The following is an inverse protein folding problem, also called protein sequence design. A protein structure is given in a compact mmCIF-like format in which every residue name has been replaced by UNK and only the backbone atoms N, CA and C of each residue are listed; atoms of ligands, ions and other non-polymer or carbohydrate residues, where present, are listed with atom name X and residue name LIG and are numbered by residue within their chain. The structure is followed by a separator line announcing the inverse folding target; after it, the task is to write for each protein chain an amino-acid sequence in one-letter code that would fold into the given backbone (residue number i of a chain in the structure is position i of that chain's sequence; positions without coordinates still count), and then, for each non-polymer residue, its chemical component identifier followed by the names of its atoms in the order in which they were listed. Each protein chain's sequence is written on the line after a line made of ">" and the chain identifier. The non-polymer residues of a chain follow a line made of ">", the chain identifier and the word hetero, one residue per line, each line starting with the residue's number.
data_IF_884768632630
#
_entry.id   IF_884768632630
#
_cell.length_a   1.000
_cell.length_b   1.000
_cell.length_c   1.000
_cell.angle_alpha   90.00
_cell.angle_beta   90.00
_cell.angle_gamma   90.00
#
_symmetry.space_group_name_H-M   'P 1'
#
loop_
_entity.id
_entity.type
_entity.pdbx_description
1 polymer ?
#
# COMPACT_ATOMS: atom_id res chain seq x y z
N UNK A 1 25.01 -5.56 -31.92
CA UNK A 1 24.31 -5.93 -30.44
C UNK A 1 23.57 -5.19 -29.97
N UNK A 2 22.07 -4.84 -30.50
CA UNK A 2 21.19 -4.10 -30.05
C UNK A 2 20.79 -4.37 -28.44
N UNK A 3 21.24 -3.51 -27.52
CA UNK A 3 20.35 -3.58 -26.37
C UNK A 3 19.13 -2.90 -26.34
N UNK A 4 18.25 -3.83 -26.28
CA UNK A 4 17.11 -3.33 -25.82
C UNK A 4 16.92 -3.40 -24.29
N UNK A 5 16.74 -2.24 -23.88
CA UNK A 5 16.56 -1.37 -22.26
C UNK A 5 15.30 -1.76 -22.31
N UNK A 6 14.45 -2.80 -21.74
CA UNK A 6 13.14 -3.22 -21.04
C UNK A 6 13.12 -2.06 -20.34
N UNK A 7 12.14 -0.84 -20.61
CA UNK A 7 11.53 -0.31 -19.96
C UNK A 7 10.55 -1.04 -19.11
N UNK A 8 10.44 -1.07 -17.92
CA UNK A 8 9.81 -1.31 -16.87
C UNK A 8 8.75 -0.18 -16.62
N UNK A 9 7.69 -0.08 -17.24
CA UNK A 9 6.83 0.93 -16.67
C UNK A 9 6.28 0.12 -15.09
N UNK A 10 5.98 1.21 -14.42
CA UNK A 10 5.68 0.55 -12.49
C UNK A 10 4.45 0.22 -12.82
N UNK A 11 3.75 -0.31 -12.13
CA UNK A 11 2.42 -0.66 -11.31
C UNK A 11 2.25 -0.51 -10.16
N UNK A 12 1.15 -0.07 -9.91
CA UNK A 12 0.52 0.27 -8.63
C UNK A 12 1.65 0.97 -7.44
N UNK A 13 1.27 2.30 -6.95
CA UNK A 13 1.77 2.97 -5.93
C UNK A 13 2.24 1.98 -5.28
N UNK A 14 3.89 2.03 -5.05
CA UNK A 14 4.42 1.55 -3.70
C UNK A 14 4.59 2.12 -2.57
N UNK A 15 4.50 1.56 -1.44
CA UNK A 15 4.29 2.08 -0.23
C UNK A 15 5.32 1.77 0.90
N UNK A 16 5.80 2.31 1.44
CA UNK A 16 7.43 1.84 2.38
C UNK A 16 6.80 1.70 3.73
N UNK A 17 5.84 1.88 3.91
CA UNK A 17 5.00 2.02 5.44
C UNK A 17 3.87 0.98 5.35
N UNK A 18 3.75 0.10 4.37
CA UNK A 18 2.54 -0.80 4.14
C UNK A 18 2.10 -1.33 5.06
N UNK A 19 2.94 -2.04 6.37
CA UNK A 19 2.34 -2.42 7.08
C UNK A 19 1.41 -1.75 8.30
N UNK A 20 1.52 -0.55 8.06
CA UNK A 20 0.68 1.12 8.95
C UNK A 20 -0.84 0.80 8.25
N UNK A 21 -1.20 0.82 6.43
CA UNK A 21 -2.02 0.87 5.72
C UNK A 21 -2.67 -0.59 4.94
N UNK A 22 -2.39 -1.72 5.69
CA UNK A 22 -2.38 -3.01 5.07
C UNK A 22 -3.58 -2.77 4.23
N UNK A 23 -4.86 -2.55 4.60
CA UNK A 23 -6.02 -2.02 3.63
C UNK A 23 -6.01 -2.26 2.42
N UNK A 24 -4.83 -0.94 1.78
CA UNK A 24 -4.68 -0.74 0.34
C UNK A 24 -4.32 -2.15 -0.28
N UNK A 25 -3.50 -2.93 0.41
CA UNK A 25 -3.23 -4.12 -0.35
C UNK A 25 -3.80 -5.72 0.30
N UNK A 26 -4.51 -5.72 0.92
CA UNK A 26 -5.51 -6.81 1.77
C UNK A 26 -6.88 -6.87 2.40
N UNK A 27 -7.51 -6.76 1.25
CA UNK A 27 -9.27 -6.35 1.90
C UNK A 27 -9.68 -7.10 3.54
N UNK A 28 -9.00 -8.42 3.55
CA UNK A 28 -9.08 -9.45 4.45
C UNK A 28 -9.00 -8.57 6.10
N UNK A 29 -8.27 -7.43 5.38
CA UNK A 29 -7.68 -6.56 6.89
C UNK A 29 -8.75 -5.78 7.35
N UNK A 30 -9.60 -5.22 6.58
CA UNK A 30 -10.61 -4.16 6.70
C UNK A 30 -11.08 -4.73 8.14
N UNK A 31 -11.11 -4.02 9.29
CA UNK A 31 -11.85 -3.85 11.46
C UNK A 31 -10.71 -4.98 11.58
N UNK A 32 -9.52 -5.56 11.35
CA UNK A 32 -9.18 -5.96 11.90
C UNK A 32 -8.56 -5.40 13.44
N UNK A 33 -7.90 -4.33 13.62
CA UNK A 33 -7.93 -3.52 14.40
C UNK A 33 -8.48 -2.89 15.71
N UNK A 34 -9.53 -4.11 15.38
CA UNK A 34 -11.22 -3.82 16.28
C UNK A 34 -12.04 -2.43 16.60
N UNK A 35 -11.36 -1.29 16.17
CA UNK A 35 -11.76 0.08 16.43
C UNK A 35 -11.54 0.81 15.37
N UNK A 36 -12.85 2.21 15.02
CA UNK A 36 -12.56 2.84 13.50
C UNK A 36 -11.40 3.46 13.39
N UNK A 37 -10.76 3.07 12.32
CA UNK A 37 -9.32 3.69 12.13
C UNK A 37 -9.32 4.66 10.92
N UNK A 38 -8.83 5.65 10.80
CA UNK A 38 -8.60 6.36 9.68
C UNK A 38 -6.94 6.59 9.24
N UNK A 39 -6.41 6.51 7.89
CA UNK A 39 -5.20 6.81 7.95
C UNK A 39 -5.08 7.90 6.78
N UNK A 40 -4.41 8.44 6.74
CA UNK A 40 -3.59 9.56 5.53
C UNK A 40 -2.36 9.30 5.23
N UNK A 41 -1.95 9.16 4.05
CA UNK A 41 -0.64 8.81 3.47
C UNK A 41 -0.22 10.17 2.24
N UNK A 42 0.83 10.71 2.26
CA UNK A 42 0.93 11.29 1.16
C UNK A 42 2.63 10.81 1.11
N UNK A 43 3.13 10.83 -0.34
CA UNK A 43 4.75 10.07 -0.76
C UNK A 43 4.92 10.84 -2.25
N UNK A 44 5.70 11.29 -2.11
CA UNK A 44 6.93 12.06 -2.97
C UNK A 44 8.25 11.14 -3.80
N UNK A 45 8.10 10.47 -4.49
CA UNK A 45 9.36 9.42 -5.05
C UNK A 45 10.06 10.38 -6.16
N UNK A 46 11.83 9.95 -5.58
CA UNK A 46 12.36 10.97 -6.56
C UNK A 46 12.36 12.06 -7.27
N UNK A 47 12.73 12.66 -5.88
CA UNK A 47 12.72 13.92 -5.78
C UNK A 47 13.86 14.80 -6.42
N UNK A 48 13.76 15.68 -7.33
CA UNK A 48 14.59 16.24 -8.24
C UNK A 48 14.46 15.24 -9.73
N UNK A 49 13.45 14.52 -9.50
CA UNK A 49 12.91 14.09 -11.17
C UNK A 49 11.41 15.14 -11.36
N UNK A 50 11.80 15.37 -12.64
CA UNK A 50 10.62 16.11 -13.41
C UNK A 50 9.11 14.97 -14.04
N UNK A 51 8.43 15.55 -13.60
CA UNK A 51 7.14 14.36 -13.74
C UNK A 51 6.98 13.22 -12.35
N UNK A 52 8.12 13.22 -11.36
CA UNK A 52 8.11 12.11 -10.65
C UNK A 52 7.17 11.24 -10.23
N UNK A 53 6.87 10.78 -9.50
CA UNK A 53 5.52 10.13 -8.98
C UNK A 53 5.19 10.88 -7.70
N UNK A 54 3.87 11.40 -7.26
CA UNK A 54 3.47 11.17 -6.55
C UNK A 54 1.69 11.06 -5.42
N UNK A 55 1.79 10.40 -4.37
CA UNK A 55 0.96 9.70 -4.04
C UNK A 55 0.03 10.12 -2.94
N UNK A 56 -1.33 10.32 -2.93
CA UNK A 56 -1.61 10.40 -1.58
C UNK A 56 -2.60 9.11 -1.79
N UNK A 57 -2.92 8.61 -0.32
CA UNK A 57 -4.07 8.11 0.27
C UNK A 57 -4.78 8.17 1.32
N UNK A 58 -6.11 7.98 0.93
CA UNK A 58 -6.51 7.83 2.49
C UNK A 58 -7.17 6.83 2.97
N UNK A 59 -7.38 5.97 3.71
CA UNK A 59 -8.34 4.99 3.95
C UNK A 59 -8.78 4.96 5.55
N UNK A 60 -10.26 4.21 5.32
CA UNK A 60 -10.96 4.26 6.81
C UNK A 60 -11.72 3.02 6.76
N UNK A 61 -12.00 2.27 7.71
CA UNK A 61 -11.69 1.14 8.07
C UNK A 61 -12.41 0.82 9.63
N UNK A 62 -13.55 0.07 9.84
CA UNK A 62 -14.01 -0.44 10.73
C UNK A 62 -14.72 -1.66 10.99
N UNK A 63 -14.70 -2.44 12.40
CA UNK A 63 -15.12 -3.37 12.66
C UNK A 63 -16.47 -2.58 12.28
N UNK A 64 -17.82 -3.81 12.17
CA UNK A 64 -19.22 -3.54 12.34
C UNK A 64 -19.36 -4.77 13.80
N UNK A 65 -19.70 -3.94 14.70
CA UNK A 65 -20.60 -3.61 16.04
C UNK A 65 -21.19 -5.60 16.26
N UNK A 66 -20.76 -6.45 16.96
CA UNK A 66 -21.78 -7.59 17.05
C UNK A 66 -22.15 -8.43 15.95
N UNK A 67 -20.77 -8.15 15.38
CA UNK A 67 -20.90 -9.19 13.54
C UNK A 67 -19.24 -9.54 14.12
N UNK A 68 -19.32 -10.54 12.85
CA UNK A 68 -17.98 -10.63 12.23
C UNK A 68 -17.47 -10.11 11.00
N UNK A 69 -17.87 -9.16 11.02
CA UNK A 69 -17.67 -8.32 9.54
C UNK A 69 -16.97 -6.72 9.81
N UNK A 70 -16.26 -6.86 8.62
CA UNK A 70 -15.36 -5.41 8.92
C UNK A 70 -15.61 -4.61 7.28
N UNK A 71 -15.71 -3.20 7.57
CA UNK A 71 -15.96 -2.33 6.79
C UNK A 71 -14.72 -1.29 6.35
N UNK A 72 -14.20 -1.46 5.08
CA UNK A 72 -13.26 0.01 4.85
C UNK A 72 -13.70 0.39 3.50
N UNK A 73 -12.99 1.99 3.26
CA UNK A 73 -13.11 2.21 2.01
C UNK A 73 -11.50 3.07 2.10
N UNK A 74 -11.47 2.94 0.69
CA UNK A 74 -10.35 4.05 0.13
C UNK A 74 -10.00 4.58 -1.05
N UNK A 75 -8.99 6.09 -0.47
CA UNK A 75 -8.78 6.27 -1.89
C UNK A 75 -7.39 6.88 -1.87
N UNK A 76 -6.72 6.04 -3.20
CA UNK A 76 -5.54 6.18 -3.66
C UNK A 76 -5.48 7.47 -5.15
N UNK A 77 -4.80 8.59 -4.63
CA UNK A 77 -4.38 9.86 -5.88
C UNK A 77 -3.27 8.84 -6.40
N UNK A 78 -2.86 8.95 -7.60
CA UNK A 78 -1.22 8.21 -8.11
C UNK A 78 -1.05 9.46 -9.34
N UNK A 79 -0.32 10.04 -9.40
CA UNK A 79 0.17 11.30 -10.00
C UNK A 79 1.35 10.62 -10.83
N UNK A 80 1.66 10.28 -11.83
CA UNK A 80 2.88 9.89 -12.59
C UNK A 80 2.94 11.13 -14.09
N UNK A 81 4.15 11.59 -14.17
CA UNK A 81 4.02 13.11 -15.05
C UNK A 81 2.72 13.45 -15.48
N UNK A 82 2.64 13.18 -17.17
CA UNK A 82 0.84 13.82 -17.56
C UNK A 82 -0.09 12.86 -16.91
N UNK A 83 0.06 11.79 -16.06
CA UNK A 83 -1.12 10.86 -15.87
C UNK A 83 -1.43 11.51 -14.02
N UNK A 84 -2.60 10.87 -13.92
CA UNK A 84 -3.24 10.60 -12.92
C UNK A 84 -4.16 9.88 -12.55
N UNK A 85 -4.14 9.45 -11.85
CA UNK A 85 -5.04 7.82 -11.63
C UNK A 85 -5.79 8.07 -10.22
N UNK A 86 -6.68 7.86 -9.71
CA UNK A 86 -7.41 7.94 -8.47
C UNK A 86 -8.27 5.97 -8.74
N UNK A 87 -7.89 6.11 -7.71
CA UNK A 87 -8.64 4.49 -7.10
C UNK A 87 -9.80 5.02 -5.84
N UNK A 88 -10.70 5.06 -5.84
CA UNK A 88 -11.68 4.21 -5.10
C UNK A 88 -11.71 2.74 -4.63
N UNK A 89 -11.96 2.23 -3.67
CA UNK A 89 -12.01 0.92 -3.16
C UNK A 89 -13.01 1.16 -2.34
N UNK A 90 -13.88 -0.07 -1.89
CA UNK A 90 -14.58 -0.46 -0.40
C UNK A 90 -14.21 -1.97 -0.51
N UNK A 91 -13.83 -2.37 0.72
CA UNK A 91 -13.64 -3.19 1.18
C UNK A 91 -14.89 -4.30 1.76
N UNK A 92 -15.18 -5.30 1.91
CA UNK A 92 -15.50 -6.28 2.87
C UNK A 92 -15.27 -7.36 3.49
N UNK A 93 -14.91 -7.45 4.60
CA UNK A 93 -14.15 -8.55 5.30
C UNK A 93 -15.43 -9.31 6.08
N UNK A 94 -14.94 -10.46 6.17
CA UNK A 94 -15.66 -11.13 7.32
C UNK A 94 -14.86 -12.52 8.13
N UNK A 95 -14.83 -12.20 9.79
CA UNK A 95 -13.93 -13.07 10.49
C UNK A 95 -13.97 -13.93 11.06
N UNK A 96 -13.32 -15.09 11.14
CA UNK A 96 -13.85 -16.34 11.93
C UNK A 96 -12.68 -16.70 13.04
N UNK A 97 -12.91 -17.31 14.03
CA UNK A 97 -12.36 -17.35 15.45
C UNK A 97 -12.03 -18.80 15.39
N UNK A 98 -10.35 -18.71 14.74
CA UNK A 98 -10.12 -19.99 14.37
C UNK A 98 -10.15 -20.95 15.88
N UNK A 99 -9.04 -19.84 16.77
CA UNK A 99 -8.26 -20.63 18.35
C UNK A 99 -8.82 -19.55 19.01
N UNK A 100 -8.41 -19.36 20.54
CA UNK A 100 -8.85 -18.43 21.31
C UNK A 100 -7.86 -17.23 21.21
N UNK A 101 -6.65 -17.32 20.27
CA UNK A 101 -5.74 -15.79 19.63
C UNK A 101 -5.61 -15.69 18.51
N UNK A 102 -6.15 -16.66 17.51
CA UNK A 102 -6.51 -16.71 16.58
C UNK A 102 -7.39 -16.22 15.46
N UNK A 103 -7.53 -15.38 14.49
CA UNK A 103 -8.74 -15.19 13.69
C UNK A 103 -8.25 -15.47 12.26
N UNK A 104 -8.89 -15.91 11.27
CA UNK A 104 -9.06 -15.76 10.15
C UNK A 104 -9.95 -15.25 9.61
N UNK A 105 -9.68 -14.20 8.44
CA UNK A 105 -10.63 -13.02 7.88
C UNK A 105 -10.34 -13.70 6.46
N UNK A 106 -11.80 -13.31 5.88
CA UNK A 106 -11.54 -13.39 4.43
C UNK A 106 -12.57 -11.72 3.74
N UNK A 107 -12.01 -11.47 3.02
CA UNK A 107 -11.87 -9.96 2.11
C UNK A 107 -12.22 -10.02 0.83
N UNK A 108 -13.56 -8.94 0.81
CA UNK A 108 -13.67 -8.94 -0.98
C UNK A 108 -13.47 -7.34 -1.40
N UNK A 109 -12.84 -7.02 -2.49
CA UNK A 109 -13.05 -5.24 -2.68
C UNK A 109 -13.13 -5.09 -3.95
N UNK A 110 -14.22 -4.33 -4.00
CA UNK A 110 -14.50 -3.44 -5.10
C UNK A 110 -14.07 -2.19 -5.14
N UNK A 111 -13.46 -2.22 -6.57
CA UNK A 111 -12.46 -1.31 -6.88
C UNK A 111 -12.75 -0.35 -8.33
N UNK A 112 -13.24 0.98 -8.08
CA UNK A 112 -13.51 2.28 -9.31
C UNK A 112 -12.24 2.90 -9.37
N UNK A 113 -11.93 2.76 -10.83
CA UNK A 113 -10.38 3.22 -11.34
C UNK A 113 -10.93 4.01 -12.28
N UNK A 114 -10.44 5.72 -12.05
CA UNK A 114 -10.90 6.95 -12.79
C UNK A 114 -9.37 7.37 -13.67
N UNK A 115 -9.08 6.87 -14.53
CA UNK A 115 -7.33 7.24 -15.08
C UNK A 115 -7.43 8.80 -16.23
N UNK A 116 -6.96 9.54 -15.89
CA UNK A 116 -6.55 10.79 -16.87
C UNK A 116 -4.99 11.22 -17.27
N UNK A 117 -5.20 11.70 -18.44
CA UNK A 117 -4.17 11.74 -19.37
C UNK A 117 -4.51 13.19 -19.93
N UNK A 118 -3.50 14.10 -18.90
CA UNK A 118 -3.13 15.39 -19.45
C UNK A 118 -2.40 15.77 -20.74
N UNK A 119 -2.87 15.96 -21.99
CA UNK A 119 -2.30 15.81 -23.48
C UNK A 119 -1.53 17.03 -23.63
N UNK A 120 -2.12 18.26 -22.70
CA UNK A 120 -1.59 19.50 -23.06
C UNK A 120 0.18 19.20 -21.64
N UNK A 121 0.42 18.70 -21.56
CA UNK A 121 2.34 18.18 -21.37
C UNK A 121 2.65 17.14 -22.08
N UNK A 122 1.86 16.50 -22.92
CA UNK A 122 2.65 16.06 -24.18
C UNK A 122 3.23 16.75 -25.05
N UNK A 123 4.21 16.40 -25.51
CA UNK A 123 4.81 17.16 -26.61
C UNK A 123 4.51 15.86 -28.26
N UNK A 124 3.42 15.65 -28.71
CA UNK A 124 3.48 14.87 -29.59
C UNK A 124 3.61 14.71 -31.11
N UNK A 125 4.62 14.19 -31.44
CA UNK A 125 5.17 14.03 -32.67
C UNK A 125 4.10 14.54 -33.66
N UNK A 126 2.63 14.30 -33.85
CA UNK A 126 1.52 14.90 -34.03
C UNK A 126 0.50 15.53 -33.51
N UNK A 127 0.23 16.39 -33.40
CA UNK A 127 -1.07 17.22 -32.73
C UNK A 127 -2.07 16.56 -33.22
N UNK A 128 -2.47 16.17 -34.02
CA UNK A 128 -3.64 15.95 -34.52
C UNK A 128 -3.87 14.55 -34.89
N UNK A 129 -3.56 13.43 -33.68
CA UNK A 129 -3.17 12.13 -33.54
C UNK A 129 -4.50 11.77 -32.83
N UNK A 130 -5.09 11.16 -33.50
CA UNK A 130 -6.68 10.86 -33.04
C UNK A 130 -6.60 9.55 -31.64
N UNK A 131 -5.09 8.88 -31.58
CA UNK A 131 -5.10 8.08 -30.50
C UNK A 131 -4.66 9.20 -28.97
N UNK A 132 -4.31 9.77 -29.23
CA UNK A 132 -4.69 10.75 -27.67
C UNK A 132 -5.55 11.68 -27.94
N UNK A 133 -6.49 11.59 -28.56
CA UNK A 133 -8.33 12.10 -28.49
C UNK A 133 -8.94 11.35 -27.24
N UNK A 134 -9.79 11.75 -26.15
CA UNK A 134 -10.27 10.56 -25.65
C UNK A 134 -10.03 10.25 -24.73
N UNK A 135 -8.66 10.57 -23.66
CA UNK A 135 -8.38 9.33 -22.73
C UNK A 135 -8.59 10.39 -20.87
N UNK A 136 -9.46 11.48 -21.55
CA UNK A 136 -9.98 12.02 -20.30
C UNK A 136 -10.94 10.86 -19.67
N UNK A 137 -11.04 10.83 -18.35
CA UNK A 137 -11.67 9.99 -17.30
C UNK A 137 -12.11 8.43 -18.08
N UNK A 138 -11.30 7.52 -18.15
CA UNK A 138 -11.32 6.42 -18.26
C UNK A 138 -11.67 5.87 -17.27
N UNK A 139 -12.79 5.30 -17.21
CA UNK A 139 -13.78 4.36 -16.13
C UNK A 139 -13.26 2.81 -15.95
N UNK A 140 -12.86 2.37 -15.30
CA UNK A 140 -12.36 0.83 -14.94
C UNK A 140 -12.65 0.18 -14.16
N UNK A 141 -13.41 -0.72 -13.55
CA UNK A 141 -13.77 -1.25 -12.57
C UNK A 141 -13.16 -2.39 -12.40
N UNK A 142 -13.04 -2.93 -10.85
CA UNK A 142 -11.79 -3.84 -10.80
C UNK A 142 -12.42 -4.39 -9.54
N UNK A 143 -12.38 -6.15 -9.26
CA UNK A 143 -12.56 -6.59 -8.06
C UNK A 143 -11.27 -7.42 -7.44
N UNK A 144 -11.48 -7.54 -6.37
CA UNK A 144 -10.29 -8.38 -5.37
C UNK A 144 -10.50 -9.02 -4.25
N UNK A 145 -9.74 -9.83 -4.08
CA UNK A 145 -9.98 -10.82 -2.75
C UNK A 145 -8.41 -10.56 -2.04
N UNK A 146 -8.57 -11.13 -0.34
CA UNK A 146 -7.65 -11.83 0.27
C UNK A 146 -8.13 -12.39 1.40
N UNK A 147 -7.00 -12.96 1.90
CA UNK A 147 -7.49 -13.99 2.98
C UNK A 147 -6.12 -13.01 3.96
N UNK A 148 -6.63 -13.53 5.30
CA UNK A 148 -5.51 -12.55 6.16
C UNK A 148 -6.14 -13.29 7.56
N UNK A 149 -4.54 -14.47 8.25
CA UNK A 149 -4.86 -15.14 9.55
C UNK A 149 -3.71 -13.91 10.53
N UNK A 150 -4.47 -14.03 11.71
CA UNK A 150 -3.78 -13.00 12.16
C UNK A 150 -4.54 -13.08 13.77
N UNK A 151 -3.12 -12.84 14.64
CA UNK A 151 -3.51 -12.57 16.20
C UNK A 151 -2.94 -11.07 16.60
N UNK A 152 -3.00 -10.73 17.97
CA UNK A 152 -2.67 -9.67 18.62
C UNK A 152 -0.79 -9.58 18.32
N UNK A 153 -0.03 -10.68 17.99
CA UNK A 153 1.12 -10.92 18.04
C UNK A 153 1.93 -11.38 16.25
N UNK A 154 1.05 -12.05 15.67
CA UNK A 154 1.57 -12.62 14.52
C UNK A 154 0.48 -12.18 13.26
N UNK A 155 0.79 -12.24 12.16
CA UNK A 155 -0.20 -11.81 10.74
C UNK A 155 0.57 -12.90 9.69
N UNK A 156 -0.62 -13.40 8.73
CA UNK A 156 -0.20 -13.74 7.47
C UNK A 156 -0.93 -13.36 6.33
N UNK A 157 -0.80 -12.77 5.31
CA UNK A 157 -2.05 -12.65 4.47
C UNK A 157 -1.69 -12.88 3.29
N UNK A 158 -2.37 -13.30 2.15
CA UNK A 158 -3.04 -13.61 0.89
C UNK A 158 -3.46 -12.49 0.11
N UNK A 159 -3.45 -11.89 -1.04
CA UNK A 159 -4.41 -11.53 -1.67
C UNK A 159 -4.06 -10.61 -2.97
N UNK A 160 -4.99 -10.59 -3.53
CA UNK A 160 -5.17 -10.19 -5.00
C UNK A 160 -6.10 -8.82 -5.34
N UNK A 161 -5.69 -7.47 -4.94
CA UNK A 161 -6.13 -6.75 -4.39
C UNK A 161 -7.21 -5.96 -6.19
N UNK A 162 -6.64 -6.68 -7.29
CA UNK A 162 -7.17 -6.27 -8.74
C UNK A 162 -7.35 -7.37 -9.33
N UNK A 163 -8.30 -8.34 -9.86
CA UNK A 163 -8.03 -9.35 -10.82
C UNK A 163 -8.40 -8.65 -12.37
N UNK A 164 -9.05 -8.05 -12.73
CA UNK A 164 -9.55 -7.44 -14.01
C UNK A 164 -8.12 -7.00 -14.58
N UNK A 165 -7.45 -7.39 -15.49
CA UNK A 165 -6.38 -6.42 -16.63
C UNK A 165 -7.15 -5.53 -16.90
N UNK A 166 -7.21 -4.57 -17.16
CA UNK A 166 -7.26 -3.61 -18.31
C UNK A 166 -6.10 -3.08 -18.96
N UNK A 167 -6.31 -3.37 -20.52
CA UNK A 167 -5.59 -2.67 -21.48
C UNK A 167 -5.75 -1.23 -21.63
N UNK A 168 -4.75 -0.47 -21.54
CA UNK A 168 -4.90 1.33 -21.68
C UNK A 168 -4.42 0.86 -23.57
N UNK A 169 -5.19 0.87 -24.37
CA UNK A 169 -4.68 0.93 -26.08
C UNK A 169 -5.12 -0.45 -26.30
N UNK A 170 -5.88 -0.33 -27.48
CA UNK A 170 -6.76 -1.28 -28.59
C UNK A 170 -6.21 -0.96 -29.91
N UNK A 171 -4.87 -1.28 -30.39
CA UNK A 171 -4.64 -1.59 -31.69
C UNK A 171 -2.94 -2.07 -31.57
N UNK A 172 -3.35 -3.37 -33.37
CA UNK A 172 -2.66 -4.27 -33.25
C UNK A 172 -0.83 -3.82 -33.08
N UNK A 173 -0.52 -4.70 -31.94
CA UNK A 173 0.92 -5.39 -31.31
C UNK A 173 1.67 -4.58 -30.37
N UNK A 174 1.31 -3.66 -30.15
CA UNK A 174 2.09 -2.63 -28.80
C UNK A 174 0.86 -2.09 -27.79
N UNK A 175 0.52 -2.59 -26.34
CA UNK A 175 0.13 -2.09 -25.47
C UNK A 175 1.12 -1.32 -24.85
N UNK A 176 1.05 -0.29 -24.48
CA UNK A 176 1.90 0.99 -23.80
C UNK A 176 1.51 1.09 -22.30
N UNK A 177 0.20 0.65 -22.27
CA UNK A 177 -0.40 0.41 -20.13
C UNK A 177 -1.57 -0.91 -20.24
N UNK A 178 -0.30 -1.80 -19.24
CA UNK A 178 -1.39 -3.23 -18.70
C UNK A 178 -1.46 -3.45 -17.74
N UNK A 179 -2.51 -2.98 -17.02
CA UNK A 179 -2.66 -3.67 -15.27
C UNK A 179 -2.72 -4.58 -15.83
N UNK A 180 -1.76 -5.64 -14.67
CA UNK A 180 -1.96 -6.84 -14.64
C UNK A 180 -2.21 -7.36 -13.28
N UNK A 181 -2.52 -8.54 -13.03
CA UNK A 181 -2.74 -8.81 -11.43
C UNK A 181 -1.25 -9.09 -10.43
N UNK A 182 -1.81 -8.44 -9.52
CA UNK A 182 -0.37 -8.16 -8.48
C UNK A 182 -1.02 -9.45 -7.40
N UNK A 183 -0.42 -10.46 -7.05
CA UNK A 183 -0.48 -11.43 -6.22
C UNK A 183 0.46 -10.55 -4.93
N UNK A 184 0.17 -10.29 -3.41
CA UNK A 184 0.64 -10.06 -2.58
C UNK A 184 0.78 -11.20 -1.81
N UNK A 185 1.57 -11.13 -1.02
CA UNK A 185 2.19 -12.10 0.59
C UNK A 185 2.43 -10.98 1.47
N UNK A 186 1.92 -11.30 2.50
CA UNK A 186 2.81 -10.14 3.53
C UNK A 186 2.73 -11.32 4.73
N UNK A 187 3.88 -11.15 6.13
CA UNK A 187 3.82 -11.27 6.74
C UNK A 187 4.55 -10.58 8.28
N UNK A 188 4.31 -10.95 9.10
CA UNK A 188 4.86 -10.25 10.20
C UNK A 188 4.63 -11.01 11.32
N UNK A 189 5.52 -10.25 12.51
CA UNK A 189 5.32 -10.71 14.06
C UNK A 189 5.95 -9.65 14.86
N UNK A 190 5.37 -9.67 16.26
CA UNK A 190 5.81 -8.69 17.28
C UNK A 190 6.86 -9.65 18.32
N UNK A 191 8.38 -9.64 18.32
CA UNK A 191 8.61 -10.19 19.50
C UNK A 191 8.89 -8.90 20.59
N UNK A 192 8.80 -9.31 22.03
CA UNK A 192 8.50 -9.03 23.21
C UNK A 192 10.24 -8.85 23.60
N UNK A 193 11.19 -8.18 23.05
CA UNK A 193 12.73 -8.39 23.78
C UNK A 193 12.94 -8.42 24.94
N UNK A 194 12.03 -7.88 25.82
CA UNK A 194 12.16 -7.78 27.40
C UNK A 194 11.28 -8.31 28.41
N UNK A 195 11.54 -8.64 29.67
CA UNK A 195 10.16 -9.17 30.07
C UNK A 195 9.61 -7.84 30.54
N UNK A 196 9.79 -6.54 30.43
CA UNK A 196 8.81 -5.92 30.74
C UNK A 196 8.40 -4.85 29.49
N UNK A 197 8.35 -5.56 28.62
CA UNK A 197 8.12 -5.52 27.31
C UNK A 197 7.96 -3.68 26.46
N UNK A 198 9.28 -3.43 27.43
CA UNK A 198 9.33 -1.77 26.68
C UNK A 198 10.32 -1.73 25.14
N UNK A 199 10.79 -2.87 24.57
CA UNK A 199 11.10 -3.45 23.52
C UNK A 199 10.64 -4.23 22.75
N UNK A 200 10.11 -3.56 21.61
CA UNK A 200 9.27 -4.98 20.49
C UNK A 200 10.10 -4.64 19.36
N UNK A 201 10.50 -5.85 18.85
CA UNK A 201 10.65 -5.83 17.29
C UNK A 201 9.88 -6.40 16.96
N UNK A 202 9.60 -5.70 15.50
CA UNK A 202 8.68 -6.10 14.35
C UNK A 202 9.29 -5.65 13.42
N UNK A 203 9.53 -7.32 12.56
CA UNK A 203 10.08 -7.72 11.23
C UNK A 203 8.39 -7.52 10.86
N UNK A 204 8.68 -7.25 9.59
CA UNK A 204 7.69 -7.10 8.61
C UNK A 204 8.12 -8.07 7.46
N UNK A 205 7.52 -9.10 6.29
CA UNK A 205 7.23 -9.31 4.52
C UNK A 205 6.55 -9.12 4.46
N UNK A 206 6.79 -8.30 2.76
CA UNK A 206 6.19 -8.05 1.55
C UNK A 206 6.34 -8.40 0.66
N UNK A 207 6.09 -9.32 -0.40
CA UNK A 207 6.71 -10.27 -1.71
C UNK A 207 5.11 -9.96 -2.82
N UNK A 208 5.58 -9.32 -3.83
CA UNK A 208 4.36 -8.67 -4.78
C UNK A 208 5.28 -9.34 -6.07
N UNK A 209 3.90 -10.26 -6.58
CA UNK A 209 4.64 -11.32 -7.70
C UNK A 209 3.34 -10.72 -8.95
N UNK A 210 4.02 -10.58 -9.61
CA UNK A 210 3.41 -10.45 -11.39
C UNK A 210 3.87 -11.32 -12.20
N UNK A 211 2.81 -11.80 -13.57
CA UNK A 211 3.20 -12.52 -14.28
C UNK A 211 4.00 -11.40 -15.66
N UNK A 212 5.80 -11.98 -15.63
CA UNK A 212 6.41 -11.26 -16.90
C UNK A 212 6.91 -9.84 -16.26
N UNK A 213 7.14 -9.80 -14.29
CA UNK A 213 7.82 -9.18 -14.37
C UNK A 213 8.81 -9.56 -12.99
N UNK A 214 10.19 -9.20 -12.49
CA UNK A 214 10.75 -9.48 -11.95
C UNK A 214 10.13 -9.55 -10.51
N UNK A 215 10.57 -10.44 -10.10
CA UNK A 215 9.67 -10.67 -8.21
C UNK A 215 10.05 -9.66 -7.25
N UNK A 216 9.56 -9.17 -6.30
CA UNK A 216 9.45 -7.94 -5.32
C UNK A 216 9.48 -8.33 -4.01
N UNK A 217 10.57 -8.50 -3.23
CA UNK A 217 10.33 -8.61 -1.98
C UNK A 217 10.86 -7.29 -1.09
N UNK A 218 10.41 -6.86 0.17
CA UNK A 218 10.26 -6.11 1.28
C UNK A 218 10.48 -6.78 2.00
N UNK A 219 11.57 -6.40 2.91
CA UNK A 219 12.19 -6.49 4.10
C UNK A 219 12.24 -5.93 4.68
N UNK A 220 11.22 -5.48 6.16
CA UNK A 220 11.43 -4.48 6.95
C UNK A 220 11.93 -5.24 8.45
N UNK A 221 12.20 -4.16 9.20
CA UNK A 221 12.89 -4.44 10.65
C UNK A 221 12.66 -3.01 11.85
N UNK A 222 11.33 -3.10 12.22
CA UNK A 222 10.94 -2.12 13.02
C UNK A 222 11.62 -2.05 14.85
N UNK A 223 11.85 -1.77 15.69
CA UNK A 223 12.14 -1.70 16.99
C UNK A 223 11.00 -0.31 17.71
N UNK A 224 10.45 -1.06 18.48
CA UNK A 224 8.98 -0.02 19.26
C UNK A 224 9.48 0.51 20.54
N UNK A 225 9.81 1.27 20.84
CA UNK A 225 10.21 1.37 22.66
C UNK A 225 9.32 2.49 22.97
N UNK A 226 9.03 1.95 24.58
CA UNK A 226 7.66 1.91 25.21
C UNK A 226 6.46 2.50 25.05
N UNK A 227 6.01 1.85 23.38
CA UNK A 227 4.79 1.80 22.85
C UNK A 227 4.20 3.15 21.89
N UNK A 228 5.84 3.73 22.20
CA UNK A 228 5.55 5.40 21.90
C UNK A 228 6.79 5.56 20.26
N UNK A 229 7.84 5.60 20.59
CA UNK A 229 8.75 5.44 19.44
C UNK A 229 8.87 4.03 18.58
N UNK A 230 8.78 4.37 17.10
CA UNK A 230 9.79 3.45 16.21
C UNK A 230 10.71 3.79 15.93
N UNK A 231 11.59 2.99 15.23
CA UNK A 231 12.52 3.16 14.80
C UNK A 231 12.85 2.25 13.75
N UNK A 232 12.90 2.02 12.54
CA UNK A 232 12.76 0.99 11.63
C UNK A 232 13.66 1.34 10.44
N UNK A 233 14.10 0.16 9.71
CA UNK A 233 14.92 -0.14 8.60
C UNK A 233 14.29 -0.48 7.74
N UNK A 234 14.13 -0.93 6.24
CA UNK A 234 13.63 -1.65 5.53
C UNK A 234 14.23 -1.75 3.94
N UNK A 235 14.65 -3.19 3.32
CA UNK A 235 15.35 -3.23 2.17
C UNK A 235 14.29 -3.90 1.43
N UNK A 236 13.83 -2.88 0.28
CA UNK A 236 13.43 -3.63 -0.98
C UNK A 236 14.15 -4.26 -2.00
N UNK A 237 14.34 -5.30 -2.36
CA UNK A 237 14.96 -6.22 -3.17
C UNK A 237 15.27 -5.26 -4.35
N UNK A 238 16.16 -5.18 -4.63
CA UNK A 238 16.55 -4.39 -6.06
C UNK A 238 15.98 -3.25 -6.84
N UNK A 239 15.53 -2.22 -5.47
CA UNK A 239 15.09 -0.85 -5.31
C UNK A 239 15.46 -0.34 -4.64
N UNK A 240 15.12 -0.46 -3.21
CA UNK A 240 15.38 0.71 -2.43
C UNK A 240 16.16 0.43 -1.06
N UNK A 241 16.23 1.19 -0.19
CA UNK A 241 17.11 0.95 1.35
C UNK A 241 16.45 2.40 2.11
N UNK A 242 15.25 2.02 2.92
CA UNK A 242 14.55 2.65 3.75
C UNK A 242 14.93 2.56 5.29
N UNK A 243 14.73 4.39 5.81
CA UNK A 243 14.77 4.18 7.09
C UNK A 243 13.42 4.96 7.47
N UNK A 244 12.67 4.64 8.56
CA UNK A 244 11.47 4.89 8.87
C UNK A 244 11.46 5.27 10.50
N UNK A 245 10.49 6.25 10.75
CA UNK A 245 10.60 6.82 12.13
C UNK A 245 9.45 7.26 12.37
N UNK A 246 8.84 6.50 13.99
CA UNK A 246 7.09 6.84 13.80
C UNK A 246 7.06 7.39 15.58
N UNK A 247 6.15 7.75 15.74
CA UNK A 247 5.67 8.27 17.21
C UNK A 247 4.33 8.07 17.33
N UNK A 248 4.05 7.43 18.73
CA UNK A 248 2.82 7.32 19.24
C UNK A 248 2.50 8.41 19.71
N UNK A 249 1.65 9.75 19.51
CA UNK A 249 1.39 11.13 19.76
C UNK A 249 0.12 10.96 21.21
N UNK A 250 -0.54 9.94 20.90
CA UNK A 250 -1.87 9.91 21.74
C UNK A 250 -2.42 8.36 21.87
N UNK A 251 -2.83 7.69 22.79
CA UNK A 251 -3.47 6.64 22.11
C UNK A 251 -3.74 6.49 21.09
N UNK A 252 -4.64 7.35 20.45
CA UNK A 252 -5.03 6.80 19.07
C UNK A 252 -4.32 8.15 17.91
N UNK A 253 -3.68 8.25 18.33
CA UNK A 253 -2.79 9.51 17.17
C UNK A 253 -1.64 8.91 16.85
N UNK A 254 -1.09 8.67 15.74
CA UNK A 254 0.00 7.85 15.24
C UNK A 254 0.69 8.53 13.93
N UNK A 255 2.07 9.34 14.13
CA UNK A 255 2.54 9.51 13.03
C UNK A 255 3.99 9.23 12.55
N UNK A 256 4.11 8.87 11.29
CA UNK A 256 5.36 8.21 10.49
C UNK A 256 5.78 8.80 9.46
N UNK A 257 7.43 8.89 9.34
CA UNK A 257 8.00 9.24 8.59
C UNK A 257 8.96 8.32 8.07
N UNK A 258 9.29 7.93 6.45
CA UNK A 258 9.75 7.29 5.74
C UNK A 258 10.54 7.51 4.56
N UNK A 259 12.00 7.40 4.83
CA UNK A 259 13.03 8.19 3.48
C UNK A 259 13.49 6.55 2.92
N UNK A 260 12.87 6.83 1.42
CA UNK A 260 13.59 5.76 0.58
C UNK A 260 15.07 6.51 -0.33
N UNK A 261 15.99 5.51 -0.32
CA UNK A 261 17.31 5.64 -1.01
C UNK A 261 17.09 4.80 -2.14
N UNK A 262 17.34 5.03 -3.20
CA UNK A 262 17.13 4.16 -4.50
C UNK A 262 18.43 3.33 -4.52
N UNK A 263 18.28 2.62 -5.22
CA UNK A 263 19.78 1.05 -4.88
C UNK A 263 20.26 0.57 -6.24
N UNK A 264 19.74 0.96 -7.15
CA UNK A 264 19.46 1.64 -8.34
C UNK A 264 20.19 2.36 -9.33
N UNK A 265 20.62 2.58 -10.64
CA UNK A 265 21.20 3.15 -11.31
C UNK A 265 20.35 4.40 -10.93
N UNK A 266 19.03 4.82 -10.76
CA UNK A 266 17.91 5.95 -10.33
C UNK A 266 18.96 6.95 -9.43
N UNK A 267 19.42 6.20 -8.48
CA UNK A 267 19.91 7.09 -7.32
C UNK A 267 20.80 8.25 -7.60
N UNK A 268 21.53 8.04 -8.46
CA UNK A 268 22.45 9.32 -9.49
C UNK A 268 21.23 10.47 -9.78
N UNK A 269 20.59 10.40 -9.71
CA UNK A 269 20.05 11.49 -10.57
C UNK A 269 18.00 11.84 -10.00
N UNK A 270 18.68 11.32 -8.57
CA UNK A 270 16.98 11.94 -7.09
C UNK A 270 17.82 12.02 -6.34
N UNK A 271 17.70 12.82 -5.18
CA UNK A 271 17.82 12.63 -3.88
C UNK A 271 17.25 11.56 -2.68
N UNK A 272 16.06 10.78 -3.25
CA UNK A 272 15.01 9.93 -2.80
C UNK A 272 14.05 10.23 -2.81
N UNK A 273 12.96 9.20 -1.63
CA UNK A 273 11.34 9.35 -1.67
C UNK A 273 11.18 9.20 -0.31
N UNK A 274 10.39 10.35 -0.10
CA UNK A 274 9.62 10.81 1.23
C UNK A 274 8.43 10.02 1.47
N UNK A 275 8.33 9.76 2.51
CA UNK A 275 6.91 9.42 2.92
C UNK A 275 6.44 9.72 4.05
N UNK A 276 5.17 10.49 4.46
CA UNK A 276 4.45 10.83 5.44
C UNK A 276 3.04 10.18 5.79
N UNK A 277 2.60 9.65 6.57
CA UNK A 277 1.55 9.27 6.95
C UNK A 277 1.14 9.45 8.75
N UNK A 278 -0.01 9.91 8.61
CA UNK A 278 -1.23 10.20 9.97
C UNK A 278 -2.35 8.56 9.87
N UNK A 279 -2.11 8.56 11.18
CA UNK A 279 -3.25 7.41 11.73
C UNK A 279 -3.98 7.49 12.44
N UNK A 280 -5.46 8.03 12.84
CA UNK A 280 -6.28 7.91 13.79
C UNK A 280 -6.95 6.94 14.25
N UNK A 281 -7.04 6.02 14.88
CA UNK A 281 -8.36 5.29 16.23
C UNK A 281 -9.54 6.13 16.87
N UNK A 282 -9.86 5.93 16.54
CA UNK A 282 -11.52 6.11 17.43
C UNK A 282 -11.63 4.63 18.16
N UNK A 283 -11.27 5.00 19.57
CA UNK A 283 -11.91 3.99 20.90
C UNK A 283 -13.17 4.53 21.20
N UNK A 284 -13.88 3.60 20.83
CA UNK A 284 -15.34 3.38 21.66
C UNK A 284 -14.81 3.23 23.43
N UNK A 285 -15.43 3.82 24.09
CA UNK A 285 -15.14 4.24 25.41
C UNK A 285 -15.26 2.87 26.59
N UNK A 286 -15.63 1.43 26.24
CA UNK A 286 -15.93 0.36 26.84
C UNK A 286 -14.49 -0.50 26.68
N UNK A 287 -13.50 0.05 27.80
CA UNK A 287 -12.47 -0.99 28.18
C UNK A 287 -11.30 -0.21 27.05
N UNK A 288 -10.27 -0.11 28.33
CA UNK A 288 -8.83 0.33 27.77
C UNK A 288 -8.39 -0.56 27.12
N UNK A 289 -8.38 -0.23 25.44
CA UNK A 289 -7.04 -1.18 24.75
C UNK A 289 -6.03 -1.17 25.90
N UNK A 290 -5.44 -2.55 26.41
CA UNK A 290 -4.40 -2.26 27.22
C UNK A 290 -3.23 -2.05 26.70
N UNK A 291 -3.20 -2.58 25.35
CA UNK A 291 -1.77 -2.32 24.56
C UNK A 291 -2.26 -1.80 22.83
N UNK A 292 -1.24 -0.73 22.50
CA UNK A 292 -1.90 -0.69 20.93
C UNK A 292 -1.80 -1.81 20.41
N UNK A 293 -3.02 -2.34 19.44
CA UNK A 293 -3.22 -3.25 18.41
C UNK A 293 -2.23 -3.23 17.37
N UNK A 294 -0.93 -3.46 17.49
CA UNK A 294 -0.20 -3.82 16.24
C UNK A 294 -0.80 -4.49 14.54
N UNK A 295 -1.44 -4.40 14.39
CA UNK A 295 -2.31 -4.79 12.98
C UNK A 295 -3.94 -4.72 13.47
#
# INVERSE_FOLDING_TARGET
>A
MFVTIASYAQQDAQFTQYMYNTININPAYAGSRGALSVFGLYRTQWVGLDGAPETSAFSINSPINNSNLGIGATLVNDKIGPTNENNFSVDLSYTVQTSADFKLSFGIKGTANLFNLDISKLNPENQGDPQFQDLNNKFSPNVGAGVYWHSDKAYIGLSVPNFIETNRYDDNDYAIYKDKINYYLIAGYVFDLDRLQYIKFKPALLTKMVEGAPLQVDVSANFMFMDKLVVGAAYRWSASLSAMVGFQITDGLYLGYGYDRETTRLNNYNSGSHEIFLRYEFFKNNGKMTTPRFF
#
